data_IF_935708238069
#
_entry.id   IF_935708238069
#
_cell.length_a   1.000
_cell.length_b   1.000
_cell.length_c   1.000
_cell.angle_alpha   90.00
_cell.angle_beta   90.00
_cell.angle_gamma   90.00
#
_symmetry.space_group_name_H-M   'P 1'
#
loop_
_entity.id
_entity.type
_entity.pdbx_description
1 polymer ?
#
# COMPACT_ATOMS: atom_id res chain seq x y z
N UNK A 1 0.72 -3.31 -4.37
CA UNK A 1 -0.81 -3.60 -3.58
C UNK A 1 -1.55 -3.93 -4.78
N UNK A 2 -2.23 -3.79 -5.80
CA UNK A 2 -3.21 -4.22 -6.64
C UNK A 2 -3.16 -5.70 -7.18
N UNK A 3 -2.03 -6.16 -7.66
CA UNK A 3 -2.10 -7.76 -7.82
C UNK A 3 -2.13 -8.59 -6.32
N UNK A 4 -1.83 -7.60 -5.04
CA UNK A 4 -2.20 -9.06 -3.84
C UNK A 4 -3.67 -8.38 -3.26
N UNK A 5 -4.11 -7.72 -3.66
CA UNK A 5 -5.70 -7.37 -3.80
C UNK A 5 -6.16 -8.03 -4.57
N UNK A 6 -6.16 -8.44 -6.03
CA UNK A 6 -6.33 -9.16 -7.02
C UNK A 6 -6.35 -11.00 -6.29
N UNK A 7 -5.21 -11.37 -6.11
CA UNK A 7 -4.52 -12.54 -5.53
C UNK A 7 -5.49 -13.12 -4.87
N UNK A 8 -5.79 -12.19 -3.03
CA UNK A 8 -6.68 -12.50 -2.22
C UNK A 8 -7.89 -12.40 -2.57
N UNK A 9 -8.47 -11.69 -3.60
CA UNK A 9 -10.11 -11.75 -4.02
C UNK A 9 -10.26 -13.17 -4.39
N UNK A 10 -9.26 -13.46 -5.44
CA UNK A 10 -9.71 -14.30 -6.08
C UNK A 10 -9.70 -15.51 -5.41
N UNK A 11 -8.49 -15.69 -4.69
CA UNK A 11 -8.34 -17.02 -3.45
C UNK A 11 -9.75 -16.73 -2.83
N UNK A 12 -10.45 -15.80 -2.07
CA UNK A 12 -11.82 -15.42 -1.55
C UNK A 12 -12.83 -16.12 -2.34
N UNK A 13 -13.33 -14.90 -3.52
CA UNK A 13 -14.34 -16.13 -4.11
C UNK A 13 -14.07 -17.62 -4.49
N UNK A 14 -13.06 -17.87 -4.38
CA UNK A 14 -12.95 -19.60 -4.97
C UNK A 14 -13.59 -19.94 -3.48
N UNK A 15 -13.56 -19.47 -2.40
CA UNK A 15 -13.77 -20.43 -1.19
C UNK A 15 -14.70 -20.36 -0.36
N UNK A 16 -15.48 -19.26 -0.91
CA UNK A 16 -16.73 -18.47 0.06
C UNK A 16 -17.35 -18.12 -0.61
N UNK A 17 -18.68 -18.49 -1.06
CA UNK A 17 -20.00 -17.81 -1.68
C UNK A 17 -20.57 -16.72 -0.96
N UNK A 18 -20.96 -15.91 -1.60
CA UNK A 18 -21.56 -14.44 -0.84
C UNK A 18 -22.59 -14.31 -0.51
N UNK A 19 -23.27 -15.44 0.04
CA UNK A 19 -24.26 -15.71 1.05
C UNK A 19 -23.72 -16.04 2.26
N UNK A 20 -22.68 -16.53 2.48
CA UNK A 20 -21.58 -16.93 3.27
C UNK A 20 -20.89 -15.82 4.02
N UNK A 21 -21.56 -14.46 4.25
CA UNK A 21 -20.67 -13.43 4.27
C UNK A 21 -21.69 -12.43 4.36
N UNK A 22 -21.19 -11.68 5.83
CA UNK A 22 -21.82 -10.73 6.62
C UNK A 22 -21.31 -9.36 6.71
N UNK A 23 -19.47 -9.38 6.99
CA UNK A 23 -18.65 -8.09 7.13
C UNK A 23 -17.57 -8.97 6.22
N UNK A 24 -17.02 -7.84 5.24
CA UNK A 24 -15.77 -7.76 4.56
C UNK A 24 -15.14 -6.47 5.17
N UNK A 25 -12.99 -6.87 5.90
CA UNK A 25 -12.26 -5.70 6.21
C UNK A 25 -11.26 -6.07 4.93
N UNK A 26 -10.37 -5.09 4.26
CA UNK A 26 -9.57 -5.06 3.21
C UNK A 26 -8.73 -3.80 3.70
N UNK A 27 -7.37 -4.22 4.05
CA UNK A 27 -6.71 -3.56 4.27
C UNK A 27 -5.61 -3.42 3.61
N UNK A 28 -4.93 -2.47 2.80
CA UNK A 28 -3.73 -2.46 1.31
C UNK A 28 -3.05 -1.06 2.25
N UNK A 29 -1.96 -1.37 2.71
CA UNK A 29 -0.88 -0.43 3.11
C UNK A 29 0.93 -1.24 2.19
N UNK A 30 1.28 0.21 2.19
CA UNK A 30 2.54 -0.18 1.39
C UNK A 30 3.54 1.51 2.28
N UNK A 31 4.94 1.54 2.70
CA UNK A 31 5.75 2.12 3.09
C UNK A 31 7.10 1.93 2.69
N UNK A 32 7.81 2.57 2.59
CA UNK A 32 9.17 2.89 2.30
C UNK A 32 9.86 3.44 3.17
N UNK A 33 10.52 2.66 3.90
CA UNK A 33 11.42 3.77 5.13
C UNK A 33 12.77 3.20 5.10
N UNK A 34 14.04 3.63 6.48
CA UNK A 34 15.43 3.69 6.20
C UNK A 34 15.52 2.30 7.19
N UNK A 35 15.98 1.11 6.65
CA UNK A 35 16.35 -0.37 7.16
C UNK A 35 16.69 0.13 8.79
N UNK A 36 17.52 0.66 8.60
CA UNK A 36 18.10 1.47 10.39
C UNK A 36 17.09 2.79 10.51
N UNK A 37 16.07 2.58 11.58
CA UNK A 37 15.52 4.00 11.63
C UNK A 37 16.64 4.98 12.01
N UNK A 38 16.65 6.21 11.44
CA UNK A 38 17.18 7.46 12.12
C UNK A 38 16.17 8.38 12.05
N UNK A 39 17.00 9.35 13.81
CA UNK A 39 15.50 9.92 14.46
C UNK A 39 14.45 11.06 13.66
N UNK A 40 14.69 11.08 12.14
CA UNK A 40 13.86 11.61 11.61
C UNK A 40 12.63 10.75 11.26
N UNK A 41 12.38 9.65 11.60
CA UNK A 41 12.04 7.97 11.18
C UNK A 41 11.60 8.21 9.76
N UNK A 42 12.61 8.64 8.60
CA UNK A 42 12.78 8.88 7.02
C UNK A 42 13.26 9.30 6.52
N UNK A 43 13.56 9.04 5.05
CA UNK A 43 14.45 8.92 4.73
C UNK A 43 13.98 9.02 3.23
N UNK A 44 14.60 10.01 2.10
CA UNK A 44 13.97 10.15 0.67
C UNK A 44 14.95 9.40 -0.14
N UNK A 45 15.14 8.95 -1.08
CA UNK A 45 15.28 7.88 -2.09
C UNK A 45 14.83 8.66 -3.61
N UNK A 46 13.38 9.62 -3.83
CA UNK A 46 12.88 10.17 -4.58
C UNK A 46 12.17 11.40 -3.92
N UNK A 47 11.19 12.04 -4.59
CA UNK A 47 11.41 14.05 -4.54
C UNK A 47 10.43 13.95 -3.28
N UNK A 48 11.03 14.45 -1.82
CA UNK A 48 10.18 14.77 -1.12
C UNK A 48 8.94 15.53 -1.53
N UNK A 49 8.92 16.37 -2.70
CA UNK A 49 7.57 17.21 -2.87
C UNK A 49 6.54 16.36 -2.89
N UNK A 50 6.54 14.96 -3.46
CA UNK A 50 5.31 14.15 -4.06
C UNK A 50 5.02 13.50 -2.15
N UNK A 51 6.03 12.88 -1.48
CA UNK A 51 5.76 12.77 -0.09
C UNK A 51 4.21 14.19 0.50
N UNK A 52 5.50 14.91 0.83
CA UNK A 52 4.46 16.35 1.02
C UNK A 52 3.06 16.37 0.28
N UNK A 53 2.86 16.72 -0.94
CA UNK A 53 2.02 16.41 -1.70
C UNK A 53 0.88 15.49 -1.42
N UNK A 54 1.20 14.14 -0.85
CA UNK A 54 0.89 13.45 -0.79
C UNK A 54 -0.01 13.91 0.62
N UNK A 55 0.61 13.68 1.52
CA UNK A 55 -0.36 13.96 3.02
C UNK A 55 -0.90 15.41 3.22
N UNK A 56 -0.94 16.11 2.36
CA UNK A 56 -1.68 17.31 1.91
C UNK A 56 -2.73 17.27 1.35
N UNK A 57 -3.16 16.09 0.51
CA UNK A 57 -4.17 16.25 -0.59
C UNK A 57 -4.96 15.16 0.75
N UNK A 58 -6.28 15.73 0.10
CA UNK A 58 -7.84 14.68 0.60
C UNK A 58 -7.63 13.26 0.43
N UNK A 59 -8.18 12.62 1.49
CA UNK A 59 -8.69 11.04 1.58
C UNK A 59 -9.94 10.92 1.45
N UNK A 60 -9.82 9.32 1.15
CA UNK A 60 -11.47 9.16 1.09
C UNK A 60 -11.38 7.48 1.34
N UNK A 61 -11.85 6.72 2.18
CA UNK A 61 -11.51 5.50 3.05
C UNK A 61 -13.16 4.96 3.45
N UNK A 62 -13.42 3.47 3.57
CA UNK A 62 -14.30 2.95 4.53
C UNK A 62 -14.47 2.59 5.78
N UNK A 63 -14.97 2.99 6.62
CA UNK A 63 -14.73 2.77 8.41
C UNK A 63 -16.41 2.38 9.13
N UNK A 64 -16.55 1.24 9.55
CA UNK A 64 -17.59 0.72 9.83
C UNK A 64 -18.90 1.09 9.10
N UNK A 65 -18.75 0.36 8.21
CA UNK A 65 -19.78 0.87 6.94
C UNK A 65 -19.97 2.08 5.93
N UNK A 66 -19.49 2.77 6.64
CA UNK A 66 -19.59 4.97 6.25
C UNK A 66 -18.19 5.44 5.57
N UNK A 67 -18.40 5.89 4.54
CA UNK A 67 -17.45 6.54 4.12
C UNK A 67 -16.90 7.33 4.70
N UNK A 68 -15.60 7.40 5.16
CA UNK A 68 -15.31 8.85 5.95
C UNK A 68 -14.08 9.54 4.63
N UNK A 69 -13.91 10.72 5.35
CA UNK A 69 -13.69 11.77 4.39
C UNK A 69 -12.48 12.51 5.51
N UNK A 70 -11.33 13.32 5.06
CA UNK A 70 -10.25 14.29 5.15
C UNK A 70 -10.13 15.21 4.19
N UNK A 71 -10.13 16.24 4.62
CA UNK A 71 -9.11 17.27 3.91
C UNK A 71 -8.08 16.94 3.73
N UNK A 72 -7.16 16.18 4.42
CA UNK A 72 -5.72 16.45 4.44
C UNK A 72 -4.82 14.57 5.04
N UNK A 73 -4.32 13.82 4.69
CA UNK A 73 -4.04 12.51 4.59
C UNK A 73 -3.42 12.79 6.20
N UNK A 74 -2.64 13.27 6.45
CA UNK A 74 -1.81 13.19 7.93
C UNK A 74 -2.84 13.54 9.04
N UNK A 75 -4.35 13.83 8.58
CA UNK A 75 -4.75 14.36 9.73
C UNK A 75 -5.38 12.62 10.36
N UNK A 76 -5.34 11.67 9.40
CA UNK A 76 -5.90 10.35 9.84
C UNK A 76 -4.91 9.32 10.29
N UNK A 77 -3.74 9.56 10.98
CA UNK A 77 -2.52 9.36 11.63
C UNK A 77 -3.54 8.11 12.59
N UNK A 78 -2.95 6.70 12.70
CA UNK A 78 -3.40 5.59 13.28
C UNK A 78 -2.39 4.62 13.54
N UNK A 79 -2.31 4.05 14.92
CA UNK A 79 -1.55 2.97 14.96
C UNK A 79 -1.81 1.55 15.11
N UNK A 80 -0.62 0.78 14.00
CA UNK A 80 -1.08 -0.82 13.79
C UNK A 80 0.44 -1.67 14.32
N UNK A 81 0.00 -2.76 14.33
CA UNK A 81 1.05 -3.75 14.59
C UNK A 81 0.88 -4.37 13.29
N UNK A 82 2.71 -4.86 12.94
CA UNK A 82 1.94 -6.07 12.37
C UNK A 82 3.69 -7.08 11.93
N UNK A 83 3.19 -8.18 12.13
CA UNK A 83 4.85 -9.19 12.71
C UNK A 83 5.05 -9.03 14.07
N UNK A 84 4.21 -8.20 15.04
CA UNK A 84 5.32 -7.65 16.21
C UNK A 84 5.74 -6.37 16.20
N UNK A 85 5.54 -6.00 14.55
CA UNK A 85 6.21 -4.24 14.85
C UNK A 85 5.18 -3.42 14.97
N UNK A 86 5.62 -2.75 15.71
CA UNK A 86 4.48 -0.81 15.35
C UNK A 86 4.50 -0.19 14.40
N UNK A 87 3.61 -0.12 13.42
CA UNK A 87 3.91 0.87 12.67
C UNK A 87 2.85 2.64 13.05
N UNK A 88 3.11 3.45 12.28
CA UNK A 88 1.93 4.39 12.24
C UNK A 88 1.53 4.14 10.87
N UNK A 89 0.22 4.44 10.24
CA UNK A 89 -0.49 4.26 8.97
C UNK A 89 -1.43 5.49 9.06
N UNK A 90 -1.15 6.21 7.47
CA UNK A 90 -2.77 7.09 7.57
C UNK A 90 -2.88 6.76 5.45
N UNK A 91 -4.15 7.22 5.71
CA UNK A 91 -4.89 7.09 4.26
C UNK A 91 -4.49 7.30 3.16
N UNK A 92 -4.17 6.55 1.73
CA UNK A 92 -3.82 7.37 0.62
C UNK A 92 -4.61 7.93 -0.22
N UNK A 93 -4.58 8.90 -0.37
CA UNK A 93 -5.96 9.37 -1.77
C UNK A 93 -7.59 9.41 -1.11
N UNK A 94 -8.29 9.00 -2.28
CA UNK A 94 -9.37 8.19 -2.24
C UNK A 94 -9.23 7.30 -2.40
N UNK A 95 -9.98 5.79 -1.87
CA UNK A 95 -9.76 4.71 -1.68
C UNK A 95 -11.08 3.88 -2.55
N UNK A 96 -11.64 4.49 -1.81
CA UNK A 96 -13.37 4.35 -2.95
C UNK A 96 -13.55 3.77 -4.15
N UNK A 97 -12.97 3.96 -5.28
CA UNK A 97 -13.06 3.11 -6.66
C UNK A 97 -11.90 2.03 -6.77
N UNK A 98 -10.89 1.73 -6.14
CA UNK A 98 -10.76 0.64 -5.71
C UNK A 98 -11.39 -0.59 -5.36
N UNK A 99 -12.61 -0.07 -5.16
CA UNK A 99 -13.94 -1.79 -3.96
C UNK A 99 -14.34 -2.17 -5.30
N UNK A 100 -14.62 -1.29 -6.43
CA UNK A 100 -15.29 -1.93 -7.89
C UNK A 100 -14.45 -2.78 -8.40
N UNK A 101 -12.87 -2.61 -8.04
CA UNK A 101 -11.55 -3.50 -9.18
C UNK A 101 -11.29 -4.23 -8.29
N UNK A 102 -11.67 -4.35 -6.79
CA UNK A 102 -11.65 -5.81 -6.64
C UNK A 102 -12.61 -6.71 -5.66
N UNK A 103 -13.54 -6.04 -5.54
CA UNK A 103 -14.97 -6.73 -4.74
C UNK A 103 -16.01 -6.51 -6.30
N UNK A 104 -16.61 -7.94 -6.68
CA UNK A 104 -18.00 -7.87 -7.35
C UNK A 104 -18.95 -7.33 -6.70
N UNK A 105 -20.27 -7.06 -7.07
CA UNK A 105 -20.87 -6.32 -6.71
C UNK A 105 -21.99 -6.88 -5.24
N UNK A 106 -21.75 -7.97 -5.00
CA UNK A 106 -22.65 -8.86 -4.31
C UNK A 106 -21.74 -8.51 -3.07
N UNK A 107 -20.45 -8.54 -3.13
CA UNK A 107 -19.45 -8.34 -1.20
C UNK A 107 -19.99 -6.74 -1.37
N UNK A 108 -19.79 -5.74 -2.22
CA UNK A 108 -19.29 -4.24 -1.66
C UNK A 108 -20.14 -3.84 -0.90
N UNK A 109 -21.26 -4.20 -0.62
CA UNK A 109 -22.30 -3.66 0.97
C UNK A 109 -22.09 -4.19 2.19
N UNK A 110 -21.23 -5.36 1.62
CA UNK A 110 -20.63 -5.95 3.57
C UNK A 110 -19.71 -5.47 3.06
N UNK A 111 -18.77 -4.51 2.62
CA UNK A 111 -17.84 -3.78 3.11
C UNK A 111 -18.11 -3.21 4.44
N UNK A 112 -17.32 -3.34 5.59
CA UNK A 112 -16.88 -2.77 7.02
C UNK A 112 -15.98 -1.65 6.76
N UNK A 113 -14.94 -2.21 6.84
CA UNK A 113 -13.41 -1.25 6.44
C UNK A 113 -12.95 -1.75 5.07
N UNK A 114 -12.54 -0.67 4.55
CA UNK A 114 -11.85 -0.43 2.95
C UNK A 114 -11.18 0.72 3.53
N UNK A 115 -9.49 0.74 3.01
CA UNK A 115 -8.03 1.54 3.19
C UNK A 115 -7.40 0.73 2.43
N UNK A 116 -6.97 1.97 1.74
CA UNK A 116 -5.20 1.80 0.72
C UNK A 116 -4.82 3.01 1.33
N UNK A 117 -3.60 2.88 2.10
CA UNK A 117 -3.01 3.87 2.63
C UNK A 117 -0.96 3.82 3.06
N UNK A 118 -0.30 4.39 3.56
CA UNK A 118 0.55 4.18 3.55
C UNK A 118 1.53 4.27 4.89
N UNK A 119 2.05 3.08 4.94
CA UNK A 119 3.35 3.17 6.33
C UNK A 119 4.28 3.82 6.79
N UNK A 120 4.10 4.06 8.22
CA UNK A 120 5.46 4.73 8.67
C UNK A 120 6.20 4.11 10.02
N UNK A 121 7.05 4.63 10.15
CA UNK A 121 7.73 3.61 11.51
C UNK A 121 7.21 4.35 12.64
N UNK A 122 6.79 3.54 13.33
CA UNK A 122 6.60 4.12 15.06
C UNK A 122 7.14 5.57 15.43
N UNK A 123 6.23 6.66 15.80
CA UNK A 123 7.00 7.80 15.85
C UNK A 123 7.10 8.90 15.12
N UNK A 124 7.55 8.02 13.81
CA UNK A 124 6.95 9.30 13.17
C UNK A 124 6.41 9.95 12.94
N UNK A 125 5.12 10.38 13.09
CA UNK A 125 4.42 11.60 13.58
C UNK A 125 4.79 12.87 14.26
N UNK A 126 5.11 12.29 15.27
CA UNK A 126 6.13 12.89 16.14
C UNK A 126 7.57 14.06 15.38
N UNK A 127 8.14 12.90 15.12
CA UNK A 127 9.30 13.57 14.17
C UNK A 127 8.61 14.84 13.10
N UNK A 128 7.75 14.39 12.48
CA UNK A 128 6.87 15.29 11.52
C UNK A 128 6.29 16.42 12.28
N UNK A 129 6.06 16.50 12.96
CA UNK A 129 4.84 17.39 13.58
C UNK A 129 5.06 18.77 13.34
N UNK A 130 6.51 19.34 13.16
CA UNK A 130 6.80 20.57 12.55
C UNK A 130 6.41 20.64 11.37
N UNK A 131 6.46 19.96 10.18
CA UNK A 131 6.35 19.55 8.74
C UNK A 131 4.60 19.45 8.38
N UNK A 132 4.15 18.77 9.66
CA UNK A 132 2.25 18.92 9.54
C UNK A 132 1.93 20.11 9.83
N UNK A 133 2.60 21.20 10.66
CA UNK A 133 2.63 22.49 11.35
C UNK A 133 2.48 23.45 9.62
N UNK A 134 3.30 23.27 8.81
CA UNK A 134 4.09 23.99 8.00
C UNK A 134 3.11 23.59 6.43
N UNK A 135 2.50 22.50 6.73
CA UNK A 135 1.57 22.23 5.88
C UNK A 135 -0.03 22.29 5.94
N UNK A 136 -0.64 22.67 7.31
CA UNK A 136 -1.34 23.89 7.73
C UNK A 136 -1.34 24.62 7.73
N UNK A 137 -0.52 25.43 7.72
CA UNK A 137 0.31 27.04 7.12
C UNK A 137 0.48 26.96 5.83
N UNK A 138 -0.26 26.23 5.09
CA UNK A 138 0.17 26.58 3.60
C UNK A 138 1.61 27.04 3.21
N UNK A 139 2.33 26.55 3.81
CA UNK A 139 3.76 27.35 3.53
C UNK A 139 4.40 26.38 2.13
N UNK A 140 5.39 27.15 1.28
CA UNK A 140 5.63 27.03 0.32
C UNK A 140 6.42 25.42 0.41
N UNK A 141 5.91 24.45 0.12
CA UNK A 141 6.07 23.05 -0.58
C UNK A 141 7.41 23.48 -1.00
N UNK A 142 7.82 23.56 -2.57
CA UNK A 142 9.39 23.73 -3.04
C UNK A 142 10.18 23.27 -1.90
N UNK A 143 10.55 24.95 -1.28
CA UNK A 143 10.91 25.32 -0.26
C UNK A 143 10.84 24.18 0.88
N UNK A 144 10.21 23.49 1.83
CA UNK A 144 10.37 22.82 2.29
C UNK A 144 10.87 21.21 1.92
N UNK A 145 10.09 20.72 0.44
CA UNK A 145 10.92 19.71 -0.04
C UNK A 145 12.42 19.95 -0.04
N UNK A 146 12.90 21.21 -0.95
CA UNK A 146 14.56 21.00 -1.10
C UNK A 146 14.96 21.00 0.63
N UNK A 147 14.78 21.67 1.32
CA UNK A 147 15.81 21.32 2.99
C UNK A 147 15.27 20.26 3.48
N UNK A 148 14.34 19.17 2.83
CA UNK A 148 13.75 17.65 3.26
C UNK A 148 14.83 16.72 3.08
N UNK A 149 15.25 16.98 1.61
CA UNK A 149 16.37 16.57 0.94
C UNK A 149 17.52 16.56 1.30
N UNK A 150 17.95 17.67 1.57
CA UNK A 150 19.33 17.72 1.77
C UNK A 150 19.57 17.21 3.31
N UNK A 151 18.66 17.05 3.65
CA UNK A 151 19.33 16.41 5.60
C UNK A 151 18.56 15.08 5.15
N UNK A 152 18.18 14.82 4.63
CA UNK A 152 17.19 13.26 5.40
C UNK A 152 17.41 12.78 3.53
N UNK A 153 18.24 12.88 2.79
CA UNK A 153 18.32 11.46 1.72
C UNK A 153 19.17 10.61 2.24
N UNK A 154 19.23 9.52 1.34
CA UNK A 154 20.04 8.30 1.53
C UNK A 154 21.06 8.74 1.17
N UNK A 155 22.84 7.98 2.08
CA UNK A 155 23.71 7.73 1.33
C UNK A 155 23.91 6.66 0.99
N UNK A 156 25.34 6.81 0.15
CA UNK A 156 25.43 5.10 -1.00
C UNK A 156 25.55 3.63 -0.11
N UNK A 157 25.80 3.81 1.17
CA UNK A 157 25.74 2.19 1.82
C UNK A 157 24.94 2.24 2.69
N UNK A 158 23.62 3.17 2.75
CA UNK A 158 22.28 2.87 3.42
C UNK A 158 21.53 1.83 2.46
N UNK A 159 21.06 1.41 3.75
CA UNK A 159 19.84 0.45 3.30
C UNK A 159 18.18 0.76 3.39
N UNK A 160 17.55 0.91 2.20
CA UNK A 160 15.95 1.00 2.24
C UNK A 160 15.20 -0.52 2.89
N UNK A 161 14.38 -0.28 3.83
CA UNK A 161 12.89 -1.39 3.39
C UNK A 161 11.80 -1.00 2.75
N UNK A 162 11.35 -1.72 2.84
CA UNK A 162 10.14 -1.46 1.72
C UNK A 162 8.87 -2.36 2.41
N UNK A 163 8.15 -2.48 3.39
CA UNK A 163 6.86 -3.05 3.96
C UNK A 163 5.53 -2.84 2.72
N UNK A 164 5.02 -3.81 2.26
CA UNK A 164 3.62 -3.90 1.93
C UNK A 164 2.95 -5.03 2.01
N UNK A 165 1.67 -4.67 2.78
CA UNK A 165 0.94 -5.86 3.08
C UNK A 165 -0.61 -5.61 2.40
N UNK A 166 -1.17 -6.47 2.13
CA UNK A 166 -2.59 -6.24 1.82
C UNK A 166 -3.49 -7.78 2.48
N UNK A 167 -4.46 -7.37 3.88
CA UNK A 167 -5.16 -7.77 4.46
C UNK A 167 -6.07 -8.20 3.78
N UNK A 168 -7.15 -9.47 3.80
CA UNK A 168 -8.48 -9.84 3.47
C UNK A 168 -9.27 -10.31 4.51
N UNK A 169 -10.11 -10.10 5.19
CA UNK A 169 -10.74 -10.30 6.15
C UNK A 169 -11.92 -10.51 6.11
N UNK A 170 -12.92 -11.60 6.27
CA UNK A 170 -14.42 -11.91 6.53
C UNK A 170 -14.98 -12.15 7.56
N UNK A 171 -16.12 -12.11 7.84
CA UNK A 171 -17.12 -12.97 9.17
C UNK A 171 -18.02 -13.57 8.22
N UNK A 172 -18.89 -14.44 8.53
CA UNK A 172 -20.11 -14.82 8.90
C UNK A 172 -20.50 -15.29 9.91
N UNK A 173 -21.58 -14.63 10.70
CA UNK A 173 -22.44 -14.65 11.32
C UNK A 173 -21.46 -14.86 13.14
N UNK A 174 -21.05 -13.82 13.19
CA UNK A 174 -19.70 -13.09 13.93
C UNK A 174 -18.48 -14.33 14.03
N UNK A 175 -18.71 -15.38 13.18
CA UNK A 175 -17.23 -16.13 12.53
C UNK A 175 -16.46 -15.66 11.86
N UNK A 176 -15.18 -15.76 12.02
CA UNK A 176 -14.47 -15.49 10.57
C UNK A 176 -14.33 -16.66 9.43
N UNK A 177 -14.32 -16.58 8.66
CA UNK A 177 -14.79 -17.66 7.39
C UNK A 177 -13.35 -17.34 6.21
N UNK A 178 -12.80 -16.19 6.69
CA UNK A 178 -11.22 -15.59 6.04
C UNK A 178 -11.19 -14.72 6.63
N UNK A 179 -9.66 -14.85 6.51
CA UNK A 179 -8.22 -13.96 7.07
C UNK A 179 -7.35 -14.47 6.52
N UNK A 180 -6.43 -13.76 5.40
CA UNK A 180 -5.40 -13.87 5.23
C UNK A 180 -4.67 -12.46 4.78
N UNK A 181 -3.11 -12.95 4.46
CA UNK A 181 -2.63 -11.66 4.28
C UNK A 181 -1.62 -12.13 3.17
N UNK A 182 -1.42 -11.20 2.12
CA UNK A 182 -0.28 -11.38 1.44
C UNK A 182 0.78 -10.06 1.34
N UNK A 183 2.27 -10.59 2.04
CA UNK A 183 2.82 -9.13 2.15
C UNK A 183 4.70 -9.60 1.90
N UNK A 184 5.26 -7.93 1.47
CA UNK A 184 6.19 -7.91 0.83
C UNK A 184 6.55 -7.22 1.93
N UNK A 185 8.27 -8.06 2.63
CA UNK A 185 9.45 -7.11 3.28
C UNK A 185 10.74 -7.30 3.01
N UNK A 186 11.01 -6.37 2.04
CA UNK A 186 12.42 -6.47 1.70
C UNK A 186 13.28 -5.10 2.00
N UNK A 187 14.68 -5.77 1.97
CA UNK A 187 15.73 -4.66 2.41
C UNK A 187 16.95 -4.53 1.74
N UNK A 188 17.49 -3.38 0.73
CA UNK A 188 18.53 -3.59 0.32
C UNK A 188 19.38 -2.53 0.20
N UNK A 189 20.42 -2.59 -0.08
CA UNK A 189 21.62 -0.85 -0.73
C UNK A 189 20.81 -0.13 -1.41
N UNK A 190 20.48 1.47 -1.13
CA UNK A 190 19.96 1.95 -1.96
C UNK A 190 20.47 2.68 -3.20
N UNK A 191 21.85 1.85 -3.32
CA UNK A 191 22.23 1.60 -5.06
C UNK A 191 21.27 1.18 -5.77
N UNK A 192 20.67 -0.40 -5.53
CA UNK A 192 19.33 -1.07 -6.04
C UNK A 192 18.62 -1.34 -4.97
N UNK A 193 17.67 0.32 -4.73
CA UNK A 193 16.86 -0.05 -3.61
C UNK A 193 15.30 -1.07 -3.94
N UNK A 194 15.34 -1.51 -2.56
CA UNK A 194 14.05 -2.46 -2.45
C UNK A 194 12.96 -1.79 -3.35
N UNK A 195 12.58 -0.31 -3.13
CA UNK A 195 11.67 0.59 -3.64
C UNK A 195 11.70 0.38 -5.16
N UNK A 196 12.95 0.68 -5.69
CA UNK A 196 12.79 0.47 -7.15
C UNK A 196 13.06 -0.95 -7.51
N UNK A 197 13.14 -1.75 -7.17
CA UNK A 197 13.34 -3.06 -7.33
C UNK A 197 11.73 -3.70 -7.08
N UNK A 198 10.86 -3.24 -6.61
CA UNK A 198 9.84 -4.10 -6.63
C UNK A 198 8.73 -3.19 -7.33
N UNK A 199 9.27 -1.60 -7.70
CA UNK A 199 8.39 -0.94 -9.36
C UNK A 199 8.88 -1.70 -10.25
N UNK A 200 10.15 -1.69 -10.64
CA UNK A 200 10.86 -1.71 -12.06
C UNK A 200 10.31 -3.37 -11.83
N UNK A 201 10.99 -4.27 -11.38
CA UNK A 201 10.19 -5.72 -11.63
C UNK A 201 8.80 -5.56 -11.83
N UNK A 202 8.08 -4.90 -11.11
CA UNK A 202 6.46 -5.30 -11.42
C UNK A 202 6.04 -4.84 -12.37
N UNK A 203 6.55 -4.05 -13.16
CA UNK A 203 6.23 -3.62 -14.37
C UNK A 203 6.99 -4.08 -15.69
N UNK A 204 8.51 -4.61 -15.52
CA UNK A 204 8.70 -5.45 -16.65
C UNK A 204 8.30 -7.18 -16.29
N UNK A 205 7.67 -7.51 -15.29
CA UNK A 205 6.73 -8.63 -15.17
C UNK A 205 5.05 -8.40 -16.24
N UNK A 206 4.96 -7.37 -15.73
CA UNK A 206 3.75 -6.92 -16.40
C UNK A 206 3.80 -7.15 -18.27
N UNK A 207 4.94 -6.00 -18.89
CA UNK A 207 5.29 -6.31 -19.79
C UNK A 207 5.94 -7.67 -20.48
N UNK A 208 6.24 -8.40 -19.39
CA UNK A 208 6.02 -9.79 -20.11
C UNK A 208 5.24 -10.57 -20.42
N UNK A 209 3.88 -10.45 -19.22
CA UNK A 209 2.83 -10.48 -19.10
C UNK A 209 1.69 -10.51 -20.40
N UNK A 210 2.31 -9.19 -21.08
CA UNK A 210 1.48 -8.57 -21.79
C UNK A 210 1.79 -9.25 -23.30
N UNK A 211 3.39 -9.39 -23.43
CA UNK A 211 3.86 -9.74 -24.77
C UNK A 211 3.21 -11.46 -25.01
N UNK A 212 3.60 -11.93 -23.50
CA UNK A 212 2.95 -13.61 -23.79
C UNK A 212 1.59 -14.02 -24.35
N UNK A 213 0.23 -12.84 -23.52
CA UNK A 213 -0.62 -13.21 -23.94
C UNK A 213 -1.39 -12.30 -24.59
N UNK A 214 -0.19 -11.93 -25.89
CA UNK A 214 -1.21 -11.25 -26.92
C UNK A 214 -2.05 -10.37 -26.75
N UNK A 215 -2.44 -9.47 -25.73
CA UNK A 215 -3.66 -8.89 -25.68
C UNK A 215 -3.44 -7.70 -26.26
N UNK A 216 -4.71 -7.51 -26.32
CA UNK A 216 -5.52 -6.38 -27.53
C UNK A 216 -5.28 -4.74 -27.40
N UNK A 217 -4.81 -4.10 -27.91
CA UNK A 217 -4.27 -2.73 -27.82
C UNK A 217 -5.08 -2.17 -27.46
N UNK A 218 -4.78 -0.83 -26.29
CA UNK A 218 -5.62 -0.12 -25.40
C UNK A 218 -5.77 -0.23 -24.52
N UNK A 219 -6.77 0.19 -23.52
CA UNK A 219 -6.63 0.22 -22.02
C UNK A 219 -7.12 -1.04 -21.31
N UNK A 220 -6.60 -1.96 -20.69
CA UNK A 220 -6.71 -3.50 -20.42
C UNK A 220 -6.74 -3.35 -18.41
N UNK A 221 -7.83 -4.16 -18.01
CA UNK A 221 -7.74 -4.31 -16.77
C UNK A 221 -6.57 -5.54 -16.62
N UNK A 222 -5.67 -5.91 -16.95
CA UNK A 222 -4.65 -6.74 -17.06
C UNK A 222 -4.75 -8.08 -15.43
N UNK A 223 -5.17 -7.79 -14.42
CA UNK A 223 -5.05 -7.85 -13.37
C UNK A 223 -6.60 -8.80 -13.04
N UNK A 224 -8.01 -8.91 -13.98
CA UNK A 224 -9.02 -9.05 -13.63
C UNK A 224 -8.92 -10.68 -13.92
N UNK A 225 -7.64 -11.13 -14.63
CA UNK A 225 -7.30 -12.87 -15.12
C UNK A 225 -6.67 -13.01 -13.92
N UNK A 226 -6.82 -13.98 -13.19
CA UNK A 226 -6.02 -15.05 -12.14
C UNK A 226 -5.02 -15.05 -12.60
N UNK A 227 -4.86 -15.69 -13.54
CA UNK A 227 -3.52 -17.09 -14.37
C UNK A 227 -2.65 -15.68 -14.93
N UNK A 228 -3.06 -14.27 -15.33
CA UNK A 228 -2.17 -13.19 -15.42
C UNK A 228 -1.61 -12.63 -13.74
N UNK A 229 -2.08 -12.49 -12.87
CA UNK A 229 -2.00 -12.39 -11.80
C UNK A 229 -0.56 -13.37 -10.82
N UNK A 230 -1.24 -14.80 -11.39
CA UNK A 230 -0.03 -15.91 -11.09
C UNK A 230 0.83 -15.68 -11.45
N UNK A 231 1.36 -15.59 -13.13
CA UNK A 231 2.47 -15.27 -13.86
C UNK A 231 3.39 -13.98 -13.21
N UNK A 232 2.53 -13.09 -12.99
CA UNK A 232 3.27 -11.65 -12.53
C UNK A 232 3.82 -12.08 -11.27
N UNK A 233 3.18 -12.56 -10.44
CA UNK A 233 3.63 -12.79 -9.17
C UNK A 233 4.79 -13.88 -8.52
N UNK A 234 4.80 -14.82 -10.02
CA UNK A 234 5.62 -16.39 -9.98
C UNK A 234 6.98 -15.20 -10.53
N UNK A 235 6.95 -14.32 -11.44
CA UNK A 235 8.01 -13.36 -12.41
C UNK A 235 9.17 -12.81 -11.27
N UNK A 236 7.99 -11.88 -9.82
CA UNK A 236 8.80 -11.04 -8.81
C UNK A 236 8.98 -12.43 -8.31
N UNK A 237 8.62 -13.27 -7.73
CA UNK A 237 9.18 -14.27 -7.02
C UNK A 237 10.76 -14.98 -7.68
N UNK A 238 10.36 -15.22 -8.65
CA UNK A 238 11.74 -15.54 -9.99
C UNK A 238 13.00 -14.15 -9.74
N UNK A 239 12.46 -13.04 -9.21
CA UNK A 239 13.42 -11.68 -9.47
C UNK A 239 14.36 -11.71 -8.08
N UNK A 240 13.64 -12.71 -7.25
CA UNK A 240 13.87 -12.55 -5.89
C UNK A 240 12.73 -11.23 -4.95
N UNK A 241 12.10 -11.20 -5.31
CA UNK A 241 11.07 -10.78 -4.56
C UNK A 241 9.65 -11.49 -3.55
N UNK A 242 9.99 -11.69 -2.77
CA UNK A 242 9.24 -12.54 -1.96
C UNK A 242 8.07 -12.46 -1.24
N UNK A 243 7.17 -12.73 -1.89
CA UNK A 243 5.46 -12.60 -1.44
C UNK A 243 5.52 -13.82 -0.42
N UNK A 244 4.83 -13.55 0.43
CA UNK A 244 4.68 -13.95 1.98
C UNK A 244 3.22 -14.16 1.95
N UNK A 245 2.76 -15.12 2.70
CA UNK A 245 1.27 -15.52 2.91
C UNK A 245 1.04 -16.10 4.98
N UNK A 246 0.21 -15.28 5.46
CA UNK A 246 -0.07 -15.43 6.52
C UNK A 246 -1.97 -15.31 6.95
#
# INVERSE_FOLDING_TARGET
DHLLSHKLFHQFKKSISPPLVDEISILSMCGGFPHIPNKFKYKFSWSPLGVLRALNTPCKFIKNYKEQKSDKAFRQISKMNFNGEEFEIYPNRDSTPYLKEYLSKEYIDKVKNFQRGTIRLKGWSKEWNKIFLKLDENSNLEKISSELWDKNKYQTNEKDRILLFVRFFAKYQNKIVYDKTLYIDESRNIENSAMSQCVSLTMVSVIECLIKNNINPGISRIFNEINRVDFILDKLNNFGIKIKET
#
